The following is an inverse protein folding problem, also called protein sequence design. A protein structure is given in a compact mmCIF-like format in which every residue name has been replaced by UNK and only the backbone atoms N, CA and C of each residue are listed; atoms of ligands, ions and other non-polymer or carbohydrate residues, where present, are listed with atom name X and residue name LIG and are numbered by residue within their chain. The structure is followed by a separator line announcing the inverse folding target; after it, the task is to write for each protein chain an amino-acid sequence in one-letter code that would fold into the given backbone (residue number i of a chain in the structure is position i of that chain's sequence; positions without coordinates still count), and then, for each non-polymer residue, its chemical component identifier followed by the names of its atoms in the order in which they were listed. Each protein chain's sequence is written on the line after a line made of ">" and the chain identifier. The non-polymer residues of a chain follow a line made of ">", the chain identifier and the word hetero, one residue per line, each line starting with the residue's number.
data_IF_739926540532
#
_entry.id   IF_739926540532
#
_cell.length_a   1.000
_cell.length_b   1.000
_cell.length_c   1.000
_cell.angle_alpha   90.00
_cell.angle_beta   90.00
_cell.angle_gamma   90.00
#
_symmetry.space_group_name_H-M   'P 1'
#
loop_
_entity.id
_entity.type
_entity.pdbx_description
1 polymer ?
#
# COMPACT_ATOMS: atom_id res chain seq x y z
N UNK A 1 4.74 -4.51 -29.19
CA UNK A 1 5.48 -3.49 -29.13
C UNK A 1 7.04 -3.75 -28.36
N UNK A 2 8.02 -3.19 -29.04
CA UNK A 2 8.96 -3.31 -28.45
C UNK A 2 9.82 -2.62 -26.94
N UNK A 3 10.25 -3.71 -26.62
CA UNK A 3 10.66 -3.58 -24.54
C UNK A 3 11.59 -2.04 -24.88
N UNK A 4 11.52 -1.37 -23.56
CA UNK A 4 12.17 -0.20 -23.83
C UNK A 4 13.68 -0.40 -23.47
N UNK A 5 13.90 -1.56 -22.92
CA UNK A 5 15.71 -1.39 -22.97
C UNK A 5 16.25 -1.98 -24.43
N UNK A 6 15.36 -1.94 -25.42
CA UNK A 6 16.22 -2.28 -26.49
C UNK A 6 16.29 -1.31 -26.89
N UNK A 7 15.33 0.24 -26.79
CA UNK A 7 15.67 1.34 -27.09
C UNK A 7 16.97 2.41 -26.06
N UNK A 8 17.47 1.74 -25.17
CA UNK A 8 17.98 2.04 -24.15
C UNK A 8 19.69 1.46 -24.13
N UNK A 9 19.81 0.78 -24.94
CA UNK A 9 21.30 0.36 -25.78
C UNK A 9 21.80 1.84 -26.14
N UNK A 10 23.24 1.49 -25.66
CA UNK A 10 24.13 2.44 -26.10
C UNK A 10 24.25 3.92 -25.25
N UNK A 11 22.56 4.30 -24.68
CA UNK A 11 23.05 5.46 -22.97
C UNK A 11 24.21 4.67 -22.22
N UNK A 12 24.82 5.35 -21.12
CA UNK A 12 25.35 5.46 -20.53
C UNK A 12 25.22 4.56 -19.36
N UNK A 13 23.84 4.83 -18.93
CA UNK A 13 23.24 4.53 -17.82
C UNK A 13 21.84 4.55 -17.72
N UNK A 14 21.19 4.28 -18.55
CA UNK A 14 19.95 3.74 -18.67
C UNK A 14 18.71 4.40 -18.25
N UNK A 15 18.84 5.65 -17.73
CA UNK A 15 18.03 6.20 -17.43
C UNK A 15 18.01 6.38 -15.92
N UNK A 16 18.99 6.15 -15.28
CA UNK A 16 19.32 5.74 -13.43
C UNK A 16 19.61 7.15 -13.11
N UNK A 17 20.13 7.96 -13.95
CA UNK A 17 20.76 9.35 -13.37
C UNK A 17 21.97 9.09 -13.44
N UNK A 18 22.77 9.56 -12.14
CA UNK A 18 24.17 9.63 -11.74
C UNK A 18 24.73 7.95 -11.72
N UNK A 19 25.60 7.81 -12.56
CA UNK A 19 26.28 6.50 -12.25
C UNK A 19 26.36 5.42 -10.48
N UNK A 20 26.28 6.23 -9.29
CA UNK A 20 26.57 6.23 -8.04
C UNK A 20 24.66 5.73 -7.60
N UNK A 21 24.10 6.07 -8.23
CA UNK A 21 22.69 6.02 -7.53
C UNK A 21 21.78 4.91 -7.71
N UNK A 22 22.02 4.00 -9.01
CA UNK A 22 21.04 2.66 -9.31
C UNK A 22 21.87 1.63 -8.54
N UNK A 23 22.26 1.45 -7.19
CA UNK A 23 22.52 0.27 -6.88
C UNK A 23 21.83 -0.82 -5.97
N UNK A 24 22.04 -1.33 -4.78
CA UNK A 24 20.96 -2.33 -4.19
C UNK A 24 20.23 -1.73 -3.00
N UNK A 25 19.72 -2.07 -1.78
CA UNK A 25 18.50 -1.83 -1.71
C UNK A 25 19.20 -0.77 -0.19
N UNK A 26 20.42 -0.43 -0.55
CA UNK A 26 21.10 1.00 0.55
C UNK A 26 20.01 2.08 -0.01
N UNK A 27 20.52 2.09 -1.23
CA UNK A 27 19.69 3.13 -2.23
C UNK A 27 18.27 3.46 -2.31
N UNK A 28 17.54 2.29 -1.75
CA UNK A 28 15.71 2.72 -1.78
C UNK A 28 15.60 2.60 -0.29
N UNK A 29 16.59 2.78 0.64
CA UNK A 29 16.54 2.97 2.02
C UNK A 29 15.84 1.79 2.43
N UNK A 30 16.34 0.32 2.34
CA UNK A 30 16.34 -1.27 2.93
C UNK A 30 15.50 -1.69 2.30
N UNK A 31 15.39 -3.10 2.43
CA UNK A 31 14.07 -4.17 1.89
C UNK A 31 12.76 -4.21 2.25
N UNK A 32 11.56 -4.03 1.81
CA UNK A 32 10.65 -3.88 1.92
C UNK A 32 9.81 -2.57 2.75
N UNK A 33 9.46 -2.77 3.58
CA UNK A 33 8.47 -1.84 4.52
C UNK A 33 9.75 -1.42 6.10
N UNK A 34 11.19 -1.54 5.49
CA UNK A 34 12.68 -1.15 5.99
C UNK A 34 12.11 0.19 6.25
N UNK A 35 12.24 0.59 7.86
CA UNK A 35 11.99 1.95 7.97
C UNK A 35 10.94 2.56 7.65
N UNK A 36 10.01 2.32 8.20
CA UNK A 36 8.39 2.91 7.71
C UNK A 36 7.99 2.82 9.73
N UNK A 37 8.85 2.27 10.13
CA UNK A 37 8.45 2.44 12.07
C UNK A 37 8.62 1.20 12.92
N UNK A 38 8.84 0.85 13.68
CA UNK A 38 9.23 -0.06 15.17
C UNK A 38 10.15 0.16 15.42
N UNK A 39 11.39 0.08 14.79
CA UNK A 39 12.89 0.85 14.99
C UNK A 39 13.99 1.19 14.06
N UNK A 40 13.13 2.11 12.74
CA UNK A 40 14.08 2.82 11.95
C UNK A 40 13.08 3.45 11.48
N UNK A 41 13.20 4.99 11.61
CA UNK A 41 11.78 6.26 11.15
C UNK A 41 12.26 7.08 9.42
N UNK A 42 13.02 6.13 9.09
CA UNK A 42 13.80 6.52 7.68
C UNK A 42 12.06 6.97 6.53
N UNK A 43 11.70 5.91 6.65
CA UNK A 43 9.83 6.65 5.58
C UNK A 43 8.54 6.55 6.57
N UNK A 44 9.14 7.07 7.76
CA UNK A 44 7.57 6.71 8.89
C UNK A 44 6.62 8.10 8.23
N UNK A 45 7.10 9.30 7.41
CA UNK A 45 6.07 10.07 6.97
C UNK A 45 5.65 9.37 6.25
N UNK A 46 6.16 8.36 5.06
CA UNK A 46 5.31 7.86 4.31
C UNK A 46 4.05 7.05 4.90
N UNK A 47 4.04 6.04 5.85
CA UNK A 47 3.17 5.99 6.51
C UNK A 47 2.42 6.05 7.19
N UNK A 48 2.37 7.01 7.55
CA UNK A 48 1.75 8.09 8.72
C UNK A 48 0.81 8.73 7.36
N UNK A 49 1.30 9.31 6.00
CA UNK A 49 0.24 9.85 5.39
C UNK A 49 -0.84 9.31 4.72
N UNK A 50 -0.12 7.95 4.61
CA UNK A 50 -1.23 6.46 3.72
C UNK A 50 -2.08 5.80 4.80
N UNK A 51 -1.90 5.40 6.30
CA UNK A 51 -2.33 4.85 6.87
C UNK A 51 -2.85 5.64 8.01
N UNK A 52 -2.26 6.94 8.73
CA UNK A 52 -2.12 7.39 9.72
C UNK A 52 -1.95 6.71 10.94
N UNK A 53 -2.34 6.90 12.10
CA UNK A 53 -2.10 6.21 13.18
C UNK A 53 -2.32 4.47 13.52
N UNK A 54 -3.15 4.28 12.86
CA UNK A 54 -3.60 2.47 12.84
C UNK A 54 -2.73 1.78 12.56
N UNK A 55 -1.62 1.89 11.60
CA UNK A 55 -0.57 1.25 10.83
C UNK A 55 0.32 0.17 12.23
N UNK A 56 0.67 0.61 12.88
CA UNK A 56 1.62 0.15 14.04
C UNK A 56 0.59 -0.21 15.53
N UNK A 57 0.24 -1.41 16.17
CA UNK A 57 -0.18 -1.64 16.92
C UNK A 57 -1.65 -2.62 16.72
N UNK A 58 -1.98 -3.00 17.89
CA UNK A 58 -3.12 -3.47 17.48
C UNK A 58 -4.03 -3.39 18.76
N UNK A 59 -5.99 -2.67 17.98
CA UNK A 59 -6.78 -2.71 18.65
C UNK A 59 -7.53 -3.58 18.61
N UNK A 60 -8.33 -3.82 20.22
CA UNK A 60 -9.59 -4.90 20.58
C UNK A 60 -9.57 -6.01 20.31
N UNK A 61 -10.22 -6.79 20.37
CA UNK A 61 -10.30 -8.26 20.20
C UNK A 61 -11.67 -8.57 18.92
N UNK A 62 -10.57 -10.14 18.48
CA UNK A 62 -11.50 -10.54 17.11
C UNK A 62 -12.47 -11.80 17.61
N UNK A 63 -13.81 -11.56 17.62
CA UNK A 63 -14.52 -12.81 17.59
C UNK A 63 -14.17 -13.89 16.53
N UNK A 64 -13.84 -15.04 17.48
CA UNK A 64 -14.27 -16.70 16.50
C UNK A 64 -15.22 -16.76 15.02
N UNK A 65 -16.11 -15.99 14.98
CA UNK A 65 -17.33 -15.86 14.30
C UNK A 65 -17.93 -14.61 14.03
N UNK A 66 -18.07 -13.96 12.52
CA UNK A 66 -18.98 -12.86 12.61
C UNK A 66 -20.38 -13.09 12.13
N UNK A 67 -20.99 -12.61 13.21
CA UNK A 67 -22.54 -12.75 12.53
C UNK A 67 -22.84 -11.34 11.41
N UNK A 68 -23.36 -12.16 10.43
CA UNK A 68 -23.43 -10.94 9.14
C UNK A 68 -25.09 -11.70 9.14
N UNK A 69 -25.94 -10.34 9.88
CA UNK A 69 -27.11 -10.22 9.65
C UNK A 69 -27.77 -9.34 8.52
N UNK A 70 -28.70 -9.86 7.82
CA UNK A 70 -29.71 -9.20 6.73
C UNK A 70 -30.08 -8.44 7.17
N UNK A 71 -30.04 -7.22 7.09
CA UNK A 71 -31.26 -5.87 7.51
C UNK A 71 -32.32 -5.53 6.30
N UNK A 72 -32.90 -5.25 6.40
CA UNK A 72 -34.35 -4.40 5.30
C UNK A 72 -34.44 -3.34 6.13
N UNK A 73 -34.36 -2.10 5.22
CA UNK A 73 -34.79 -0.96 5.45
C UNK A 73 -36.54 -1.24 5.33
N UNK A 74 -37.26 -0.24 6.12
CA UNK A 74 -39.09 -0.17 5.90
C UNK A 74 -39.36 0.36 4.34
N UNK A 75 -38.38 1.24 4.02
CA UNK A 75 -38.65 1.99 2.83
C UNK A 75 -38.73 0.33 1.24
N UNK A 76 -37.57 -0.42 1.33
CA UNK A 76 -37.61 -0.99 0.70
C UNK A 76 -38.43 -2.14 0.35
N UNK A 77 -39.39 -2.29 1.63
CA UNK A 77 -40.44 -2.86 1.96
C UNK A 77 -42.10 -2.36 1.11
N UNK A 78 -42.23 -1.06 1.49
CA UNK A 78 -42.72 -0.27 1.05
C UNK A 78 -43.09 -0.33 -0.99
N UNK A 79 -41.77 0.01 -1.41
CA UNK A 79 -41.51 -0.12 -2.98
C UNK A 79 -41.86 -1.41 -3.02
N UNK A 80 -41.65 -2.49 -2.62
CA UNK A 80 -41.62 -4.04 -3.09
C UNK A 80 -42.99 -4.96 -2.91
N UNK A 81 -44.09 -4.14 -1.91
CA UNK A 81 -45.24 -4.36 -2.19
C UNK A 81 -46.47 -4.90 -3.04
N UNK A 82 -46.59 -4.21 -4.38
CA UNK A 82 -47.61 -3.58 -4.95
C UNK A 82 -46.79 -4.15 -6.26
N UNK A 83 -45.82 -4.96 -6.48
CA UNK A 83 -45.34 -5.61 -8.15
C UNK A 83 -45.65 -7.10 -7.68
#
# INVERSE_FOLDING_TARGET
>A
MRKKTKKMRGRKTFGYGSRKKHRSKGSVGGKGMAGTGKRGDAKKSLILNLYGSSYFGKRGFRPPTQSIEKEINIDYLQEHVER
#
